data_IF_724191724053
#
_entry.id   IF_724191724053
#
_cell.length_a   1.000
_cell.length_b   1.000
_cell.length_c   1.000
_cell.angle_alpha   90.00
_cell.angle_beta   90.00
_cell.angle_gamma   90.00
#
_symmetry.space_group_name_H-M   'P 1'
#
loop_
_entity.id
_entity.type
_entity.pdbx_description
1 polymer ?
#
# COMPACT_ATOMS: atom_id res chain seq x y z
N UNK A 1 -11.60 1.75 -3.70
CA UNK A 1 -11.91 0.94 -3.48
C UNK A 1 -11.92 0.40 -4.83
N UNK A 2 -12.93 0.75 -5.77
CA UNK A 2 -12.85 -0.61 -6.67
C UNK A 2 -11.78 -1.01 -7.81
N UNK A 3 -10.76 -0.06 -7.92
CA UNK A 3 -9.34 -0.26 -8.66
C UNK A 3 -8.46 -1.47 -7.89
N UNK A 4 -8.90 -1.22 -6.49
CA UNK A 4 -8.17 -2.13 -5.22
C UNK A 4 -8.41 -4.03 -5.18
N UNK A 5 -10.00 -3.90 -5.55
CA UNK A 5 -10.77 -4.85 -5.55
C UNK A 5 -10.28 -5.77 -7.29
N UNK A 6 -10.65 -4.94 -8.22
CA UNK A 6 -10.17 -5.35 -9.77
C UNK A 6 -8.73 -6.18 -9.82
N UNK A 7 -7.66 -5.28 -9.20
CA UNK A 7 -6.09 -5.39 -9.08
C UNK A 7 -6.34 -6.49 -8.67
N UNK A 8 -6.68 -6.90 -7.17
CA UNK A 8 -6.91 -8.48 -6.33
C UNK A 8 -7.18 -9.54 -7.29
N UNK A 9 -8.24 -9.42 -7.88
CA UNK A 9 -9.05 -10.51 -8.50
C UNK A 9 -8.32 -10.74 -10.13
N UNK A 10 -7.21 -9.19 -10.32
CA UNK A 10 -6.46 -10.00 -11.44
C UNK A 10 -4.83 -10.74 -11.17
N UNK A 11 -5.02 -10.67 -9.48
CA UNK A 11 -3.39 -11.05 -9.04
C UNK A 11 -2.55 -10.02 -9.17
N UNK A 12 -2.71 -8.82 -9.22
CA UNK A 12 -1.74 -7.67 -9.31
C UNK A 12 -1.82 -6.90 -7.91
N UNK A 13 -0.50 -6.49 -7.67
CA UNK A 13 -0.04 -5.90 -6.10
C UNK A 13 -0.33 -4.38 -6.64
N UNK A 14 -0.65 -3.68 -5.71
CA UNK A 14 -0.96 -2.40 -5.74
C UNK A 14 -0.42 -1.50 -4.97
N UNK A 15 0.48 -0.26 -4.65
CA UNK A 15 1.29 0.75 -4.22
C UNK A 15 -0.28 1.72 -3.58
N UNK A 16 -0.61 1.66 -2.24
CA UNK A 16 -1.66 2.47 -1.63
C UNK A 16 -0.80 3.94 -1.46
N UNK A 17 -0.77 4.83 -1.53
CA UNK A 17 -0.54 6.07 -1.48
C UNK A 17 -0.42 6.53 -0.34
N UNK A 18 -1.07 7.61 -0.06
CA UNK A 18 -1.40 8.32 1.21
C UNK A 18 -3.12 8.28 1.96
N UNK A 19 -3.05 8.78 2.88
CA UNK A 19 -4.57 8.78 3.16
C UNK A 19 -5.95 8.45 2.58
N UNK A 20 -5.88 9.59 1.84
CA UNK A 20 -7.22 8.82 0.48
C UNK A 20 -7.16 7.67 0.27
N UNK A 21 -5.76 7.21 -0.44
CA UNK A 21 -6.02 6.23 -0.89
C UNK A 21 -6.02 4.99 0.28
N UNK A 22 -5.62 5.11 1.34
CA UNK A 22 -5.87 4.03 2.51
C UNK A 22 -7.46 4.25 2.84
N UNK A 23 -8.19 5.22 3.17
CA UNK A 23 -8.94 5.16 3.23
C UNK A 23 -10.45 4.26 2.01
N UNK A 24 -9.38 4.53 0.69
CA UNK A 24 -10.04 4.15 -0.08
C UNK A 24 -10.02 2.12 -0.42
N UNK A 25 -8.62 2.05 0.38
CA UNK A 25 -8.04 0.20 0.54
C UNK A 25 -9.28 -0.42 2.19
N UNK A 26 -9.31 0.45 2.72
CA UNK A 26 -10.59 0.25 3.95
C UNK A 26 -11.04 -0.35 3.57
N UNK A 27 -12.27 0.73 2.46
CA UNK A 27 -13.39 0.67 2.17
C UNK A 27 -13.53 -0.68 1.09
N UNK A 28 -12.19 -0.95 0.19
CA UNK A 28 -12.01 -2.57 -0.49
C UNK A 28 -11.97 -3.47 0.63
N UNK A 29 -11.38 -3.58 1.63
CA UNK A 29 -11.09 -4.11 2.40
C UNK A 29 -12.11 -4.87 3.43
N UNK A 30 -12.98 -4.14 3.39
CA UNK A 30 -14.64 -4.20 4.32
C UNK A 30 -15.12 -4.91 3.88
N UNK A 31 -15.46 -4.65 1.99
CA UNK A 31 -16.25 -5.09 1.09
C UNK A 31 -15.76 -6.33 0.76
N UNK A 32 -14.33 -7.17 0.72
CA UNK A 32 -13.76 -7.66 0.46
C UNK A 32 -12.41 -8.46 1.08
N UNK A 33 -12.45 -9.08 2.27
CA UNK A 33 -11.10 -8.95 2.91
C UNK A 33 -9.83 -10.08 2.22
N UNK A 34 -10.79 -9.96 1.17
CA UNK A 34 -9.33 -11.44 0.23
C UNK A 34 -8.44 -10.35 -0.40
N UNK A 35 -8.60 -9.25 -0.56
CA UNK A 35 -8.23 -7.97 -1.29
C UNK A 35 -6.67 -7.51 -0.62
N UNK A 36 -7.07 -7.77 0.82
CA UNK A 36 -5.79 -7.13 1.86
C UNK A 36 -4.32 -7.83 1.18
N UNK A 37 -3.54 -8.72 1.20
CA UNK A 37 -2.62 -8.96 0.63
C UNK A 37 -2.33 -8.19 -0.54
N UNK A 38 -3.11 -8.16 -1.48
CA UNK A 38 -2.66 -7.41 -2.57
C UNK A 38 -2.21 -6.05 -2.13
N UNK A 39 -2.12 -5.50 -1.47
CA UNK A 39 -1.99 -4.03 -1.05
C UNK A 39 -0.96 -3.83 -0.36
N UNK A 40 -0.31 -2.62 -0.71
CA UNK A 40 0.99 -2.60 -0.05
C UNK A 40 1.08 -1.15 0.07
N UNK A 41 1.26 -0.85 1.47
CA UNK A 41 1.31 0.96 1.67
C UNK A 41 2.27 1.37 1.44
N UNK A 42 2.56 2.65 0.49
CA UNK A 42 3.88 3.41 0.40
C UNK A 42 4.49 3.91 1.38
N UNK A 43 3.44 5.22 1.65
CA UNK A 43 4.29 5.73 2.54
C UNK A 43 3.40 6.05 3.97
N UNK A 44 3.68 6.70 4.93
CA UNK A 44 2.84 7.27 6.10
C UNK A 44 2.77 8.55 5.70
N UNK A 45 1.61 9.21 5.50
CA UNK A 45 0.81 10.14 5.35
C UNK A 45 1.49 11.22 6.97
N UNK A 46 1.73 12.57 6.84
CA UNK A 46 1.48 13.07 7.67
C UNK A 46 0.13 14.11 8.53
N UNK A 47 -0.91 13.09 7.64
CA UNK A 47 -2.59 13.71 7.87
C UNK A 47 -2.94 12.80 9.11
N UNK A 48 -3.34 13.65 10.00
CA UNK A 48 -3.41 12.82 11.27
C UNK A 48 -4.45 11.54 11.69
N UNK A 49 -5.02 11.25 10.86
CA UNK A 49 -6.45 10.26 10.68
C UNK A 49 -5.74 9.10 10.02
N UNK A 50 -4.58 9.18 9.71
CA UNK A 50 -4.00 8.09 8.48
C UNK A 50 -3.25 7.13 9.82
N UNK A 51 -2.69 7.05 10.39
CA UNK A 51 -2.66 6.48 11.25
C UNK A 51 -3.36 5.44 11.83
N UNK A 52 -4.59 6.03 12.62
CA UNK A 52 -5.72 5.03 12.90
C UNK A 52 -6.08 4.25 11.52
N UNK A 53 -6.22 4.27 10.11
CA UNK A 53 -6.48 3.55 9.33
C UNK A 53 -5.71 3.19 8.73
N UNK A 54 -4.19 3.08 8.82
CA UNK A 54 -3.44 1.72 8.60
C UNK A 54 -2.88 0.73 10.27
N UNK A 55 -3.48 1.45 11.02
CA UNK A 55 -3.81 0.10 12.56
C UNK A 55 -4.99 -0.49 11.93
N UNK A 56 -5.89 -0.30 11.65
CA UNK A 56 -7.83 -0.78 11.06
C UNK A 56 -6.91 -1.63 10.14
N UNK A 57 -6.20 -1.21 9.20
CA UNK A 57 -5.63 -2.47 8.23
C UNK A 57 -4.75 -3.31 8.43
N UNK A 58 -3.89 -3.46 9.94
CA UNK A 58 -2.82 -3.87 10.29
C UNK A 58 -1.90 -3.66 9.14
N UNK A 59 -1.59 -2.36 8.63
CA UNK A 59 -0.93 -2.33 7.36
C UNK A 59 0.28 -1.20 8.59
N UNK A 60 1.39 -1.88 7.66
CA UNK A 60 2.97 -1.17 7.74
C UNK A 60 2.75 -0.49 6.20
N UNK A 61 3.82 0.71 6.51
CA UNK A 61 4.07 1.62 5.19
C UNK A 61 5.66 1.24 4.71
N UNK A 62 6.14 1.34 3.63
CA UNK A 62 7.17 1.50 3.47
C UNK A 62 8.26 2.21 3.61
N UNK A 63 7.37 3.79 3.81
CA UNK A 63 8.22 4.76 4.56
C UNK A 63 7.50 5.70 5.17
N UNK A 64 8.24 6.58 6.02
CA UNK A 64 7.74 7.49 6.92
C UNK A 64 8.74 8.93 6.43
N UNK A 65 8.61 9.91 5.59
CA UNK A 65 8.88 11.17 5.11
C UNK A 65 8.25 12.19 4.86
N UNK A 66 7.87 12.00 6.26
CA UNK A 66 6.48 13.55 6.56
C UNK A 66 5.60 13.66 5.37
N UNK A 67 5.12 12.98 3.77
CA UNK A 67 4.97 13.31 3.25
C UNK A 67 3.23 13.36 3.11
N UNK A 68 2.62 14.61 2.39
CA UNK A 68 1.17 15.22 2.41
C UNK A 68 0.34 15.45 1.01
N UNK A 69 1.26 15.51 0.24
CA UNK A 69 0.67 16.02 -0.82
C UNK A 69 -0.62 15.28 -1.52
N UNK A 70 -0.39 13.94 -1.62
CA UNK A 70 -1.19 12.72 -2.45
C UNK A 70 -1.15 12.59 -3.80
N UNK A 71 -1.71 12.43 -4.84
CA UNK A 71 -1.76 12.25 -6.33
C UNK A 71 -0.53 10.83 -6.18
N UNK A 72 -0.96 10.10 -5.72
CA UNK A 72 0.46 9.05 -6.08
C UNK A 72 2.32 9.41 -5.83
N UNK A 73 2.31 10.24 -5.27
CA UNK A 73 3.68 10.82 -5.05
C UNK A 73 4.67 9.61 -4.12
N UNK A 74 3.95 9.28 -3.12
CA UNK A 74 4.57 8.71 -2.30
C UNK A 74 4.36 6.96 -2.70
N UNK A 75 3.25 6.55 -3.53
CA UNK A 75 3.56 5.59 -4.38
C UNK A 75 4.54 5.38 -5.00
N UNK A 76 4.89 6.64 -5.76
CA UNK A 76 5.98 6.84 -7.21
C UNK A 76 7.48 6.58 -6.12
N UNK A 77 7.55 7.49 -4.96
CA UNK A 77 8.56 7.10 -4.39
C UNK A 77 8.99 5.98 -3.92
N UNK A 78 7.84 5.05 -3.41
CA UNK A 78 8.44 3.79 -3.03
C UNK A 78 8.15 2.64 -4.54
N UNK A 79 8.22 3.17 -5.44
CA UNK A 79 8.90 1.82 -6.73
C UNK A 79 10.19 0.94 -6.54
N UNK A 80 11.02 1.79 -6.49
CA UNK A 80 11.89 1.63 -6.29
C UNK A 80 12.47 0.62 -5.10
N UNK A 81 11.90 0.90 -3.91
CA UNK A 81 11.94 0.03 -2.76
C UNK A 81 11.48 -1.44 -2.60
N UNK A 82 10.24 -1.27 -3.21
CA UNK A 82 9.22 -2.07 -3.60
C UNK A 82 9.92 -3.29 -4.44
N UNK A 83 10.46 -2.35 -5.99
CA UNK A 83 11.32 -3.56 -6.52
C UNK A 83 12.71 -4.16 -6.01
N UNK A 84 13.26 -3.44 -5.46
CA UNK A 84 14.25 -4.02 -4.42
C UNK A 84 13.99 -5.36 -3.51
N UNK A 85 12.86 -5.05 -2.69
CA UNK A 85 12.69 -6.00 -2.42
C UNK A 85 12.28 -7.06 -2.81
N UNK A 86 11.48 -7.43 -3.80
CA UNK A 86 11.11 -8.38 -4.82
C UNK A 86 12.43 -8.95 -5.48
N UNK A 87 13.42 -8.20 -5.65
CA UNK A 87 14.67 -8.47 -6.32
C UNK A 87 15.41 -9.75 -5.13
N UNK A 88 15.72 -8.87 -3.73
CA UNK A 88 15.84 -9.45 -2.58
C UNK A 88 15.76 -10.77 -2.35
N UNK A 89 14.41 -10.49 -2.30
CA UNK A 89 13.15 -12.30 -2.37
C UNK A 89 13.65 -13.35 -3.12
N UNK A 90 13.89 -13.21 -4.50
CA UNK A 90 14.56 -13.76 -5.60
C UNK A 90 15.86 -14.46 -5.40
N UNK A 91 16.52 -13.37 -4.44
CA UNK A 91 18.04 -14.06 -4.84
C UNK A 91 18.23 -15.16 -3.04
N UNK A 92 17.14 -15.01 -2.47
CA UNK A 92 17.19 -15.70 -1.09
C UNK A 92 16.66 -16.63 -1.24
N UNK A 93 15.73 -17.17 -2.50
CA UNK A 93 14.99 -18.56 -2.88
C UNK A 93 15.77 -19.54 -3.84
N UNK A 94 17.33 -18.61 -4.00
CA UNK A 94 18.59 -19.56 -5.20
C UNK A 94 19.22 -20.12 -4.12
N UNK A 95 19.16 -20.46 -2.76
CA UNK A 95 19.79 -20.87 -1.79
C UNK A 95 19.66 -22.40 -1.02
#
# INVERSE_FOLDING_TARGET
AGAYLRCAQLGIAVLVDGFICSAAALCAVRLNPDCRPWLIFAHRSAEPGHLAVLEALGAVPLLDLGLRLGEGSGAALAVPVAAGLRAAQRDGDVR
#
